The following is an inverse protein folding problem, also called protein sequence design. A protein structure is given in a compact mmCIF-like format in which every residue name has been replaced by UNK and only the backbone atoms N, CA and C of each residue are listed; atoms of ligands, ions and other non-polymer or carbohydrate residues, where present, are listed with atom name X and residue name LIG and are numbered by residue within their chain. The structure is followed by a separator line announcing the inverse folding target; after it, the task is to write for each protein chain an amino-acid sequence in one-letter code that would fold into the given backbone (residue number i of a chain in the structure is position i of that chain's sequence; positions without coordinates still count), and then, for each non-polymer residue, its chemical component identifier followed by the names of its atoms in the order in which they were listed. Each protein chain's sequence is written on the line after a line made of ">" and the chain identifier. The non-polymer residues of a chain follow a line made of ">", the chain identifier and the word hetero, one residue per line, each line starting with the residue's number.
data_IF_892547492436
#
_entry.id   IF_892547492436
#
_cell.length_a   1.000
_cell.length_b   1.000
_cell.length_c   1.000
_cell.angle_alpha   90.00
_cell.angle_beta   90.00
_cell.angle_gamma   90.00
#
_symmetry.space_group_name_H-M   'P 1'
#
loop_
_entity.id
_entity.type
_entity.pdbx_description
1 polymer ?
#
# COMPACT_ATOMS: atom_id res chain seq x y z
N UNK A 1 -10.06 -24.90 -7.68
CA UNK A 1 -8.96 -23.96 -8.27
C UNK A 1 -8.06 -24.35 -6.96
N UNK A 2 -7.46 -25.27 -6.92
CA UNK A 2 -6.13 -26.30 -5.62
C UNK A 2 -5.38 -25.64 -6.56
N UNK A 3 -4.15 -25.18 -5.37
CA UNK A 3 -2.58 -25.60 -5.25
C UNK A 3 -2.21 -24.50 -4.46
N UNK A 4 -2.89 -23.17 -4.05
CA UNK A 4 -1.81 -22.98 -2.31
C UNK A 4 -2.12 -22.89 -1.97
N UNK A 5 -1.33 -23.61 -0.47
CA UNK A 5 -1.87 -23.56 0.85
C UNK A 5 -1.78 -22.65 1.48
N UNK A 6 -3.38 -22.59 2.48
CA UNK A 6 -3.60 -21.65 3.20
C UNK A 6 -2.74 -20.48 4.09
N UNK A 7 -1.37 -21.86 4.36
CA UNK A 7 -0.24 -21.55 5.13
C UNK A 7 0.67 -20.58 4.00
N UNK A 8 0.79 -20.94 3.18
CA UNK A 8 1.53 -20.55 2.17
C UNK A 8 1.18 -18.89 1.59
N UNK A 9 0.21 -19.22 1.66
CA UNK A 9 -0.69 -17.42 0.95
C UNK A 9 -0.67 -16.36 2.54
N UNK A 10 -0.38 -17.23 3.75
CA UNK A 10 -0.51 -16.27 4.85
C UNK A 10 0.92 -16.16 4.77
N UNK A 11 2.06 -16.96 4.97
CA UNK A 11 3.47 -16.39 5.13
C UNK A 11 3.69 -15.17 3.51
N UNK A 12 3.21 -15.36 2.60
CA UNK A 12 3.34 -14.21 1.21
C UNK A 12 3.06 -13.13 1.41
N UNK A 13 1.74 -12.84 2.28
CA UNK A 13 0.98 -12.05 2.64
C UNK A 13 1.53 -11.29 3.80
N UNK A 14 2.34 -11.75 4.95
CA UNK A 14 2.65 -11.51 5.86
C UNK A 14 4.43 -10.51 5.21
N UNK A 15 4.85 -11.49 4.45
CA UNK A 15 6.26 -10.64 3.52
C UNK A 15 5.72 -9.86 2.86
N UNK A 16 4.38 -9.77 1.80
CA UNK A 16 4.44 -8.53 1.18
C UNK A 16 3.64 -7.14 1.90
N UNK A 17 3.06 -7.63 2.99
CA UNK A 17 2.90 -6.62 4.33
C UNK A 17 4.65 -6.08 4.87
N UNK A 18 5.24 -6.63 5.13
CA UNK A 18 6.46 -6.22 5.89
C UNK A 18 7.65 -5.60 4.75
N UNK A 19 7.47 -5.74 3.38
CA UNK A 19 7.78 -5.14 2.37
C UNK A 19 7.44 -3.85 2.09
N UNK A 20 5.94 -3.82 1.77
CA UNK A 20 5.19 -2.97 1.66
C UNK A 20 5.34 -1.82 2.73
N UNK A 21 5.16 -1.76 3.53
CA UNK A 21 6.10 -1.25 5.11
C UNK A 21 6.88 -0.74 4.83
N UNK A 22 8.18 -1.04 4.50
CA UNK A 22 9.41 -0.76 4.36
C UNK A 22 9.28 0.38 3.17
N UNK A 23 9.11 0.36 1.99
CA UNK A 23 8.66 0.99 1.12
C UNK A 23 7.69 2.16 1.35
N UNK A 24 6.84 2.24 2.19
CA UNK A 24 6.28 3.19 2.63
C UNK A 24 6.61 4.10 3.56
N UNK A 25 7.69 3.28 4.51
CA UNK A 25 8.92 4.10 5.49
C UNK A 25 9.65 4.94 4.73
N UNK A 26 10.74 4.18 3.70
CA UNK A 26 11.26 4.83 3.12
C UNK A 26 11.01 6.01 2.06
N UNK A 27 9.62 5.81 1.48
CA UNK A 27 9.00 6.66 0.73
C UNK A 27 8.51 8.03 1.85
N UNK A 28 8.11 8.06 3.10
CA UNK A 28 8.07 8.50 3.89
C UNK A 28 9.01 9.59 4.60
N UNK A 29 10.34 8.88 4.60
CA UNK A 29 11.33 9.81 5.07
C UNK A 29 11.87 10.31 3.76
N UNK A 30 11.93 10.19 2.62
CA UNK A 30 12.53 10.49 1.26
C UNK A 30 11.24 11.90 1.19
N UNK A 31 10.47 12.15 1.22
CA UNK A 31 9.08 13.10 1.16
C UNK A 31 9.76 14.48 2.13
N UNK A 32 9.49 13.69 3.41
CA UNK A 32 10.15 14.60 4.67
C UNK A 32 11.39 15.83 4.79
N UNK A 33 12.38 14.94 3.97
CA UNK A 33 13.43 15.83 3.38
C UNK A 33 13.40 16.71 2.08
N UNK A 34 12.00 16.33 1.86
CA UNK A 34 11.90 17.41 0.31
C UNK A 34 11.31 18.45 0.66
N UNK A 35 10.24 17.94 1.87
CA UNK A 35 9.16 18.84 2.68
C UNK A 35 9.83 20.79 2.56
N UNK A 36 11.07 20.61 3.30
CA UNK A 36 11.74 21.85 3.89
C UNK A 36 11.94 22.56 2.29
N UNK A 37 12.54 21.80 0.82
CA UNK A 37 12.91 22.25 0.14
C UNK A 37 12.17 22.50 -1.36
N UNK A 38 10.47 22.26 -1.28
CA UNK A 38 9.32 22.93 -1.96
C UNK A 38 8.50 23.89 -1.98
N UNK A 39 8.45 24.73 -2.35
CA UNK A 39 7.60 25.73 -1.89
C UNK A 39 6.53 25.72 -3.23
N UNK A 40 4.76 26.23 -2.91
CA UNK A 40 3.96 26.57 -3.59
C UNK A 40 3.32 24.67 -4.16
N UNK A 41 2.11 24.37 -5.05
CA UNK A 41 1.56 23.63 -5.10
C UNK A 41 1.86 22.43 -5.06
N UNK A 42 3.47 21.90 -5.26
CA UNK A 42 3.94 20.40 -5.07
C UNK A 42 3.84 20.38 -3.59
N UNK A 43 4.45 21.27 -2.98
CA UNK A 43 4.24 21.30 -1.10
C UNK A 43 3.04 20.74 -0.66
N UNK A 44 1.64 21.12 -1.35
CA UNK A 44 0.38 20.35 -0.68
C UNK A 44 0.98 18.86 -1.70
N UNK A 45 0.41 18.45 -2.48
CA UNK A 45 0.99 17.43 -3.31
C UNK A 45 1.67 16.40 -1.99
N UNK A 46 3.00 17.06 -1.63
CA UNK A 46 4.15 16.21 -0.70
C UNK A 46 3.57 15.81 0.34
N UNK A 47 2.57 17.27 1.29
CA UNK A 47 2.06 16.91 2.69
C UNK A 47 0.76 15.72 2.37
N UNK A 48 0.17 15.52 1.12
CA UNK A 48 -1.11 14.86 0.79
C UNK A 48 -0.32 13.13 0.93
N UNK A 49 0.71 13.25 0.26
CA UNK A 49 1.62 11.99 -0.15
C UNK A 49 1.97 11.34 1.52
N UNK A 50 2.47 12.50 2.55
CA UNK A 50 3.26 11.69 3.19
C UNK A 50 2.27 11.59 4.49
N UNK A 51 0.97 12.45 4.42
CA UNK A 51 -0.52 11.56 5.36
C UNK A 51 -0.94 10.65 4.78
N UNK A 52 -0.87 10.37 3.72
CA UNK A 52 -1.24 8.67 3.28
C UNK A 52 -0.03 7.79 3.17
N UNK A 53 0.96 8.02 3.94
CA UNK A 53 2.04 7.31 3.71
C UNK A 53 1.76 6.85 5.37
N UNK A 54 1.73 7.84 6.27
CA UNK A 54 1.53 7.48 7.80
C UNK A 54 0.73 7.07 8.00
N UNK A 55 -1.10 7.02 7.49
CA UNK A 55 -2.30 6.71 7.34
C UNK A 55 -1.99 4.63 7.41
N UNK A 56 -1.15 4.55 6.15
CA UNK A 56 -1.01 2.95 5.71
C UNK A 56 -0.21 2.17 6.68
N UNK A 57 0.84 2.44 7.05
CA UNK A 57 1.93 1.91 8.15
C UNK A 57 0.39 1.51 9.32
N UNK A 58 -0.28 2.45 9.74
CA UNK A 58 -1.14 1.87 10.84
C UNK A 58 -2.14 0.45 10.56
N UNK A 59 -2.56 0.63 9.22
CA UNK A 59 -3.77 -0.06 8.25
C UNK A 59 -2.42 -1.48 7.96
N UNK A 60 -1.31 -1.29 7.55
CA UNK A 60 -0.24 -2.89 7.48
C UNK A 60 -0.19 -3.30 9.05
N UNK A 61 0.20 -2.70 9.94
CA UNK A 61 -0.30 -3.26 11.27
C UNK A 61 -1.24 -3.86 11.79
N UNK A 62 -2.61 -3.42 11.36
CA UNK A 62 -3.53 -4.05 11.45
C UNK A 62 -3.72 -5.41 10.64
N UNK A 63 -3.19 -5.44 9.52
CA UNK A 63 -3.47 -6.46 8.52
C UNK A 63 -2.58 -7.54 8.86
N UNK A 64 -1.49 -7.67 9.35
CA UNK A 64 -0.22 -7.96 9.86
C UNK A 64 -1.22 -8.99 11.08
N UNK A 65 -1.87 -8.16 12.06
CA UNK A 65 -2.79 -9.01 13.12
C UNK A 65 -3.89 -9.74 12.46
N UNK A 66 -4.55 -9.11 11.66
CA UNK A 66 -5.60 -9.92 10.93
C UNK A 66 -5.54 -11.23 10.12
N UNK A 67 -4.18 -10.92 9.48
CA UNK A 67 -3.63 -11.94 8.59
C UNK A 67 -2.92 -13.11 9.96
N UNK A 68 -2.85 -12.87 10.78
CA UNK A 68 -2.43 -13.80 12.00
C UNK A 68 -3.34 -14.49 12.43
N UNK A 69 -4.34 -13.74 12.90
CA UNK A 69 -5.89 -13.74 13.69
C UNK A 69 -6.71 -14.58 12.74
N UNK A 70 -6.82 -14.68 11.38
CA UNK A 70 -8.08 -14.94 10.49
C UNK A 70 -9.01 -13.89 10.51
N UNK A 71 -9.02 -12.74 10.93
CA UNK A 71 -9.89 -11.81 11.51
C UNK A 71 -10.73 -11.09 9.86
N UNK A 72 -11.36 -11.32 8.95
CA UNK A 72 -11.97 -11.32 7.46
C UNK A 72 -12.06 -10.07 7.48
N UNK A 73 -13.13 -9.59 8.77
CA UNK A 73 -13.31 -8.10 8.48
C UNK A 73 -12.34 -6.81 8.68
N UNK A 74 -11.20 -7.02 9.38
CA UNK A 74 -10.24 -6.13 9.00
C UNK A 74 -9.43 -6.53 8.11
N UNK A 75 -9.37 -7.89 8.11
CA UNK A 75 -8.48 -7.84 6.23
C UNK A 75 -9.04 -7.18 5.27
N UNK A 76 -10.75 -7.00 5.15
CA UNK A 76 -11.20 -6.16 4.25
C UNK A 76 -11.15 -4.49 4.32
N UNK A 77 -11.19 -3.95 5.90
CA UNK A 77 -10.89 -3.24 6.06
C UNK A 77 -9.85 -2.40 5.39
N UNK A 78 -8.76 -3.54 5.67
CA UNK A 78 -7.28 -3.24 5.10
C UNK A 78 -7.58 -3.44 3.84
N UNK A 79 -7.79 -3.81 3.08
CA UNK A 79 -7.88 -4.05 1.45
C UNK A 79 -8.82 -3.16 0.99
N UNK A 80 -9.47 -2.38 1.74
CA UNK A 80 -10.40 -1.06 1.29
C UNK A 80 -9.33 0.47 1.37
N UNK A 81 -8.23 0.16 2.20
CA UNK A 81 -7.84 1.51 2.90
C UNK A 81 -6.56 1.22 1.50
N UNK A 82 -6.07 0.02 1.91
CA UNK A 82 -5.25 0.00 0.15
C UNK A 82 -5.66 0.51 -1.23
N UNK A 83 -6.08 -0.08 -1.50
CA UNK A 83 -7.28 0.39 -2.43
C UNK A 83 -7.75 2.10 -2.68
N UNK A 84 -7.74 2.58 -1.81
CA UNK A 84 -7.50 3.86 -1.65
C UNK A 84 -6.30 4.78 -1.63
N UNK A 85 -5.44 4.09 -1.36
CA UNK A 85 -3.95 4.29 -1.62
C UNK A 85 -3.58 4.96 -2.74
N UNK A 86 -3.58 3.42 -2.98
CA UNK A 86 -3.25 2.99 -4.51
C UNK A 86 -4.01 3.50 -5.66
N UNK A 87 -4.80 4.66 -5.93
CA UNK A 87 -6.14 5.28 -6.17
C UNK A 87 -5.44 6.65 -6.27
N UNK A 88 -5.05 7.30 -4.52
CA UNK A 88 -4.94 8.47 -4.75
C UNK A 88 -3.24 8.40 -5.15
N UNK A 89 -2.29 7.77 -5.23
CA UNK A 89 -1.06 7.44 -5.42
C UNK A 89 -1.00 7.46 -6.90
N UNK A 90 -1.82 6.95 -7.86
CA UNK A 90 -1.94 6.32 -8.71
C UNK A 90 -2.55 7.93 -9.50
N UNK A 91 -3.76 8.93 -8.97
CA UNK A 91 -3.72 9.99 -9.41
C UNK A 91 -2.55 10.69 -9.46
N UNK A 92 -2.25 10.78 -8.53
CA UNK A 92 -1.09 11.99 -8.18
C UNK A 92 0.25 11.97 -9.02
N UNK A 93 0.56 10.18 -9.47
CA UNK A 93 1.49 10.02 -10.43
C UNK A 93 0.95 9.96 -11.87
N UNK A 94 -0.28 10.56 -12.30
CA UNK A 94 -0.66 10.65 -13.92
C UNK A 94 -0.55 12.13 -13.82
N UNK A 95 -1.04 13.18 -12.89
CA UNK A 95 -0.83 14.37 -12.69
C UNK A 95 0.73 14.64 -12.62
N UNK A 96 1.22 14.53 -12.13
CA UNK A 96 2.92 14.69 -12.24
C UNK A 96 3.51 14.69 -13.24
N UNK A 97 3.04 13.40 -14.06
CA UNK A 97 3.53 12.76 -15.54
C UNK A 97 3.05 13.74 -16.40
N UNK A 98 1.61 14.15 -16.28
CA UNK A 98 1.09 15.43 -17.52
C UNK A 98 1.57 16.45 -17.38
N UNK A 99 1.60 17.80 -16.05
CA UNK A 99 2.37 18.62 -16.12
C UNK A 99 3.43 19.00 -15.94
N UNK A 100 4.56 17.82 -16.22
CA UNK A 100 5.91 17.74 -15.38
C UNK A 100 6.59 17.31 -16.22
N UNK A 101 7.37 17.98 -17.16
CA UNK A 101 8.70 17.62 -17.89
C UNK A 101 10.01 16.63 -17.07
N UNK A 102 9.75 17.59 -16.11
CA UNK A 102 10.79 16.81 -15.13
C UNK A 102 10.68 16.09 -14.31
N UNK A 103 10.33 14.93 -14.25
CA UNK A 103 9.67 13.77 -13.10
C UNK A 103 10.52 13.55 -12.06
N UNK A 104 11.58 13.67 -12.31
CA UNK A 104 12.62 13.82 -11.27
C UNK A 104 12.92 14.48 -10.21
N UNK A 105 12.22 15.86 -10.39
CA UNK A 105 12.72 17.28 -9.26
C UNK A 105 11.29 17.22 -8.15
N UNK A 106 10.26 16.38 -8.59
CA UNK A 106 9.18 17.04 -7.78
C UNK A 106 8.07 16.06 -7.50
N UNK A 107 8.05 14.58 -7.76
CA UNK A 107 6.55 13.99 -6.97
C UNK A 107 6.88 12.12 -7.08
N UNK A 108 7.08 12.27 -8.62
CA UNK A 108 7.56 10.79 -9.31
C UNK A 108 9.03 10.39 -9.01
N UNK A 109 9.03 10.43 -7.90
CA UNK A 109 10.52 9.95 -7.09
C UNK A 109 10.51 8.01 -7.42
N UNK A 110 11.59 7.60 -8.15
CA UNK A 110 11.53 6.07 -8.52
C UNK A 110 10.91 5.45 -6.79
N UNK A 111 11.12 6.26 -5.30
CA UNK A 111 10.93 5.56 -4.78
C UNK A 111 8.86 5.82 -4.37
N UNK A 112 8.36 6.52 -5.14
CA UNK A 112 7.22 6.50 -4.73
C UNK A 112 6.77 5.81 -5.92
N UNK A 113 7.46 5.26 -6.97
CA UNK A 113 6.66 4.27 -8.36
C UNK A 113 6.86 2.72 -7.51
N UNK A 114 8.60 2.98 -6.84
CA UNK A 114 8.19 1.61 -6.36
C UNK A 114 7.59 1.41 -4.98
N UNK A 115 7.37 1.89 -4.26
CA UNK A 115 5.95 2.21 -3.37
C UNK A 115 4.70 1.77 -3.18
N UNK A 116 4.20 2.46 -4.84
CA UNK A 116 3.10 2.08 -5.31
C UNK A 116 3.23 0.73 -5.94
N UNK A 117 4.03 0.26 -6.51
CA UNK A 117 3.82 -1.24 -6.96
C UNK A 117 4.03 -2.24 -5.89
N UNK A 118 4.46 -1.74 -5.13
CA UNK A 118 4.24 -2.94 -3.69
C UNK A 118 3.33 -3.10 -2.73
N UNK A 119 1.94 -1.41 -2.80
CA UNK A 119 1.25 -1.38 -2.02
C UNK A 119 -0.04 -2.10 -2.60
N UNK A 120 0.42 -2.12 -4.79
CA UNK A 120 -0.85 -2.93 -5.29
C UNK A 120 -0.51 -4.43 -4.99
N UNK A 121 0.70 -4.91 -4.96
CA UNK A 121 1.04 -6.05 -5.31
C UNK A 121 0.44 -6.60 -3.72
N UNK A 122 0.68 -5.78 -2.47
CA UNK A 122 0.48 -6.28 -1.24
C UNK A 122 -1.36 -6.43 -1.50
N UNK A 123 -2.26 -5.48 -2.02
CA UNK A 123 -3.40 -5.44 -2.39
C UNK A 123 -3.73 -7.10 -2.95
N UNK A 124 -2.82 -7.27 -3.98
CA UNK A 124 -3.46 -8.22 -4.53
C UNK A 124 -3.35 -9.51 -3.63
N UNK A 125 -2.34 -9.26 -2.72
CA UNK A 125 -2.27 -10.56 -1.85
C UNK A 125 -2.99 -10.38 -1.07
N UNK A 126 -3.50 -9.66 -0.84
CA UNK A 126 -4.93 -9.44 0.99
C UNK A 126 -6.31 -10.16 0.05
N UNK A 127 -6.24 -9.49 -0.97
CA UNK A 127 -7.70 -10.08 -2.24
C UNK A 127 -7.46 -11.53 -1.96
N UNK A 128 -6.63 -12.25 -2.82
CA UNK A 128 -6.27 -13.80 -2.55
C UNK A 128 -6.33 -14.23 -1.51
N UNK A 129 -6.03 -14.08 0.10
CA UNK A 129 -6.18 -14.47 1.58
C UNK A 129 -7.02 -14.13 1.69
N UNK A 130 -7.85 -12.86 1.14
CA UNK A 130 -9.67 -13.06 1.89
C UNK A 130 -10.43 -14.22 1.53
N UNK A 131 -10.10 -14.21 0.03
CA UNK A 131 -11.27 -15.07 -0.61
C UNK A 131 -10.54 -16.64 -0.66
N UNK A 132 -9.48 -16.90 -0.23
CA UNK A 132 -9.46 -18.10 0.19
C UNK A 132 -9.83 -18.26 1.73
N UNK A 133 -10.04 -17.46 2.95
CA UNK A 133 -10.45 -17.71 4.11
C UNK A 133 -12.23 -18.07 3.79
N UNK A 134 -12.44 -17.50 2.38
CA UNK A 134 -13.68 -16.69 2.70
C UNK A 134 -14.32 -18.30 2.56
N UNK A 135 -13.69 -19.07 1.02
CA UNK A 135 -13.88 -20.26 0.47
C UNK A 135 -13.63 -21.24 1.89
N UNK A 136 -12.88 -21.25 2.42
CA UNK A 136 -12.80 -22.32 4.08
C UNK A 136 -13.99 -22.35 5.15
N UNK A 137 -14.32 -20.89 4.97
CA UNK A 137 -15.67 -20.52 5.80
C UNK A 137 -16.99 -21.52 5.39
N UNK A 138 -16.85 -20.76 4.17
CA UNK A 138 -18.35 -21.69 3.15
C UNK A 138 -18.10 -23.42 2.94
N UNK A 139 -17.25 -23.45 3.14
CA UNK A 139 -16.72 -25.32 3.17
C UNK A 139 -16.83 -25.99 4.55
N UNK A 140 -16.59 -25.06 5.44
CA UNK A 140 -17.13 -25.30 7.07
C UNK A 140 -18.37 -25.70 7.37
N UNK A 141 -19.49 -24.38 7.01
CA UNK A 141 -20.41 -24.62 7.46
C UNK A 141 -21.49 -25.74 6.26
#
# INVERSE_FOLDING_TARGET
>A
MCICSTTGLKIALLILIHVAAGFNAAQLAKDITMLDKLVGHHHIVLIISITLCVIILIVLIAAVYAAIRHHILILNISLVSLILKCLAKGIILVVCIITENNLQRTAAHFWFILCWIFTAACMVGNLCFSMRLRENLRNAD
#
